data_IF_252713251003
#
_entry.id   IF_252713251003
#
_cell.length_a   1.000
_cell.length_b   1.000
_cell.length_c   1.000
_cell.angle_alpha   90.00
_cell.angle_beta   90.00
_cell.angle_gamma   90.00
#
_symmetry.space_group_name_H-M   'P 1'
#
loop_
_entity.id
_entity.type
_entity.pdbx_description
1 polymer ?
#
# COMPACT_ATOMS: atom_id res chain seq x y z
N UNK A 1 -14.87 0.35 4.03
CA UNK A 1 -13.29 0.84 4.34
C UNK A 1 -12.68 -0.87 3.90
N UNK A 2 -11.52 -1.10 3.17
CA UNK A 2 -10.79 -2.06 3.39
C UNK A 2 -9.99 -2.58 4.37
N UNK A 3 -10.79 -2.61 5.72
CA UNK A 3 -10.08 -3.15 6.94
C UNK A 3 -8.81 -3.53 6.65
N UNK A 4 -9.14 -4.95 6.17
CA UNK A 4 -7.92 -6.13 6.14
C UNK A 4 -7.01 -5.96 5.23
N UNK A 5 -6.88 -4.99 3.99
CA UNK A 5 -6.06 -4.24 3.60
C UNK A 5 -5.18 -3.09 4.16
N UNK A 6 -5.52 -2.67 5.23
CA UNK A 6 -5.01 -1.64 5.60
C UNK A 6 -3.95 -2.16 6.98
N UNK A 7 -4.50 -3.43 7.77
CA UNK A 7 -3.81 -4.59 8.37
C UNK A 7 -2.96 -4.92 7.78
N UNK A 8 -3.05 -5.63 6.57
CA UNK A 8 -1.72 -6.03 5.68
C UNK A 8 -0.93 -5.42 5.72
N UNK A 9 -1.10 -3.98 4.85
CA UNK A 9 -0.01 -2.37 4.91
C UNK A 9 0.76 -2.40 6.00
N UNK A 10 -0.55 -2.23 7.73
CA UNK A 10 0.06 -2.53 9.14
C UNK A 10 1.72 -3.16 9.22
N UNK A 11 0.82 -4.67 9.00
CA UNK A 11 2.27 -5.48 9.16
C UNK A 11 3.32 -5.56 8.62
N UNK A 12 3.07 -5.10 7.43
CA UNK A 12 4.54 -5.23 6.37
C UNK A 12 4.97 -4.01 7.28
N UNK A 13 4.68 -2.98 7.52
CA UNK A 13 5.91 -2.36 7.69
C UNK A 13 6.24 -2.43 9.41
N UNK A 14 6.81 -2.83 10.19
CA UNK A 14 7.17 -3.00 11.81
C UNK A 14 7.90 -2.23 11.94
N UNK A 15 8.71 -1.56 10.77
CA UNK A 15 9.72 -0.51 11.73
C UNK A 15 8.93 0.81 12.08
N UNK A 16 7.70 1.18 11.03
CA UNK A 16 7.31 2.58 11.10
C UNK A 16 6.00 2.69 12.27
N UNK A 17 5.72 3.36 12.65
CA UNK A 17 4.51 3.81 14.14
C UNK A 17 3.49 4.51 12.62
N UNK A 18 3.13 3.75 12.16
CA UNK A 18 1.41 4.52 11.18
C UNK A 18 0.04 4.17 11.94
N UNK A 19 -0.63 4.71 11.58
CA UNK A 19 -2.24 4.93 11.71
C UNK A 19 -2.82 4.73 10.50
N UNK A 20 -3.93 4.24 10.87
CA UNK A 20 -4.88 4.05 9.62
C UNK A 20 -5.12 5.11 8.73
N UNK A 21 -5.14 6.16 8.96
CA UNK A 21 -4.93 7.55 8.18
C UNK A 21 -3.72 7.55 7.62
N UNK A 22 -2.56 7.20 7.80
CA UNK A 22 -1.40 6.69 7.16
C UNK A 22 -1.17 6.22 6.22
N UNK A 23 -2.56 5.23 5.68
CA UNK A 23 -2.27 4.25 4.90
C UNK A 23 -3.90 4.44 3.94
N UNK A 24 -3.77 4.77 2.50
CA UNK A 24 -4.93 4.70 1.69
C UNK A 24 -4.65 3.21 0.50
N UNK A 25 -6.24 3.19 0.20
CA UNK A 25 -6.25 1.96 -0.80
C UNK A 25 -6.29 2.61 -2.02
N UNK A 26 -5.72 2.54 -3.13
CA UNK A 26 -5.89 3.47 -4.67
C UNK A 26 -6.02 2.47 -5.35
N UNK A 27 -6.78 2.43 -6.56
CA UNK A 27 -6.54 1.56 -7.62
C UNK A 27 -5.64 2.56 -8.94
N UNK A 28 -4.42 2.14 -8.72
CA UNK A 28 -3.54 2.74 -10.01
C UNK A 28 -4.02 2.37 -11.33
N UNK A 29 -4.36 3.24 -12.43
CA UNK A 29 -4.76 2.65 -13.65
C UNK A 29 -3.23 2.46 -14.14
N UNK A 30 -2.84 0.97 -14.75
CA UNK A 30 -1.59 1.14 -15.10
C UNK A 30 -1.36 1.73 -16.38
N UNK A 31 -0.84 2.86 -16.77
CA UNK A 31 -0.07 3.78 -18.10
C UNK A 31 0.65 2.92 -18.81
N UNK A 32 0.33 3.07 -19.80
CA UNK A 32 0.92 2.70 -21.21
C UNK A 32 -0.36 3.19 -22.30
N UNK A 33 -1.13 4.30 -21.77
CA UNK A 33 -1.08 4.95 -23.16
C UNK A 33 -2.84 5.02 -23.41
N UNK A 34 -3.43 4.33 -22.39
CA UNK A 34 -5.22 4.29 -22.62
C UNK A 34 -5.66 5.01 -21.62
N UNK A 35 -6.90 5.94 -22.25
CA UNK A 35 -7.77 6.63 -21.48
C UNK A 35 -8.19 6.71 -19.95
N UNK A 36 -8.23 7.29 -19.17
CA UNK A 36 -8.70 7.02 -17.83
C UNK A 36 -9.99 6.11 -17.61
N UNK A 37 -9.86 4.71 -17.74
CA UNK A 37 -11.10 4.29 -17.69
C UNK A 37 -11.82 4.44 -16.32
N UNK A 38 -12.68 5.31 -16.77
CA UNK A 38 -13.87 5.57 -15.99
C UNK A 38 -14.41 4.52 -14.43
N UNK A 39 -13.99 3.42 -14.75
CA UNK A 39 -14.07 2.05 -13.65
C UNK A 39 -12.94 2.18 -12.44
N UNK A 40 -11.95 2.59 -13.17
CA UNK A 40 -10.79 2.50 -11.98
C UNK A 40 -10.02 1.15 -11.88
N UNK A 41 -9.94 0.48 -13.12
CA UNK A 41 -9.54 -0.84 -13.17
C UNK A 41 -8.20 -1.40 -12.70
N UNK A 42 -7.57 -0.71 -12.20
CA UNK A 42 -6.53 -0.59 -11.59
C UNK A 42 -6.16 -1.58 -10.64
N UNK A 43 -4.82 -2.48 -10.42
CA UNK A 43 -4.61 -3.65 -8.93
C UNK A 43 -4.55 -2.52 -8.24
N UNK A 44 -5.35 -2.55 -6.96
CA UNK A 44 -5.07 -2.18 -5.49
C UNK A 44 -3.96 -2.28 -4.90
N UNK A 45 -3.33 -0.61 -4.75
CA UNK A 45 -1.86 -0.11 -4.03
C UNK A 45 -2.31 0.41 -2.64
N UNK A 46 -1.72 0.25 -1.82
CA UNK A 46 -1.41 0.85 -0.79
C UNK A 46 -0.55 2.23 -0.74
N UNK A 47 -0.84 3.25 -0.13
CA UNK A 47 -0.21 4.58 -0.60
C UNK A 47 0.43 4.44 1.03
N UNK A 48 1.12 4.89 1.49
CA UNK A 48 1.50 4.93 2.82
C UNK A 48 2.22 6.55 2.99
N UNK A 49 1.89 7.34 3.62
CA UNK A 49 2.52 8.46 3.96
C UNK A 49 3.77 8.41 4.20
N UNK A 50 4.32 9.72 4.16
CA UNK A 50 5.64 9.75 4.53
C UNK A 50 5.77 9.63 6.08
N UNK A 51 7.27 9.76 7.24
CA UNK A 51 6.77 9.99 8.06
C UNK A 51 6.75 11.31 8.52
N UNK A 52 7.59 12.34 7.91
CA UNK A 52 7.54 14.00 8.17
C UNK A 52 7.45 14.91 6.48
N UNK A 53 6.85 15.07 7.33
CA UNK A 53 6.15 16.76 6.35
C UNK A 53 7.16 16.90 5.10
N UNK A 54 6.87 16.71 3.69
CA UNK A 54 7.80 16.56 2.73
C UNK A 54 8.11 15.06 2.42
N UNK A 55 8.52 13.97 3.19
CA UNK A 55 8.69 13.01 2.93
C UNK A 55 7.68 12.84 1.60
N UNK A 56 8.64 12.17 0.61
CA UNK A 56 7.71 10.93 -0.25
C UNK A 56 7.00 9.61 0.18
N UNK A 57 5.45 9.91 -0.23
CA UNK A 57 5.00 8.67 -0.16
C UNK A 57 5.56 7.06 -0.44
N UNK A 58 5.07 6.42 0.16
CA UNK A 58 5.72 4.78 -0.35
C UNK A 58 4.51 3.93 -1.04
N UNK A 59 4.82 3.31 -1.99
CA UNK A 59 3.10 2.10 -2.67
C UNK A 59 4.11 1.12 -2.49
N UNK A 60 3.09 0.02 -1.35
CA UNK A 60 3.21 -1.12 -1.86
C UNK A 60 1.95 -1.88 -2.47
N UNK A 61 2.35 -3.02 -3.06
CA UNK A 61 1.39 -4.04 -3.76
C UNK A 61 0.30 -4.52 -2.76
N UNK A 62 -0.81 -4.62 -3.09
CA UNK A 62 -2.03 -4.81 -2.53
C UNK A 62 -2.68 -5.80 -3.00
N UNK A 63 -3.04 -7.68 -2.63
CA UNK A 63 -3.88 -8.12 -2.94
C UNK A 63 -5.11 -8.60 -1.87
N UNK A 64 -6.07 -8.51 -2.25
CA UNK A 64 -7.78 -8.42 -1.54
C UNK A 64 -8.29 -9.27 -2.17
N UNK A 65 -8.76 -9.99 -1.22
CA UNK A 65 -10.00 -11.44 -1.94
C UNK A 65 -10.98 -11.50 -0.38
N UNK A 66 -11.96 -12.11 -1.25
CA UNK A 66 -13.34 -12.05 -0.06
C UNK A 66 -14.44 -13.00 -0.51
N UNK A 67 -14.53 -13.82 0.30
CA UNK A 67 -15.79 -15.10 0.02
C UNK A 67 -16.25 -15.48 1.43
N UNK A 68 -17.32 -15.49 1.06
CA UNK A 68 -18.29 -15.22 2.16
C UNK A 68 -18.63 -14.32 3.02
N UNK A 69 -18.38 -14.14 4.12
CA UNK A 69 -17.77 -13.59 5.74
C UNK A 69 -16.71 -13.32 5.87
N UNK A 70 -15.87 -13.67 5.61
CA UNK A 70 -14.12 -13.70 5.24
C UNK A 70 -13.59 -12.33 4.15
N UNK A 71 -12.37 -11.97 4.58
CA UNK A 71 -11.76 -10.90 3.66
C UNK A 71 -10.47 -11.43 3.90
N UNK A 72 -9.39 -11.17 3.13
CA UNK A 72 -7.72 -11.56 3.48
C UNK A 72 -7.31 -10.11 2.12
N UNK A 73 -6.12 -10.05 2.74
CA UNK A 73 -5.65 -8.94 1.76
C UNK A 73 -4.00 -9.57 2.22
N UNK A 74 -3.15 -9.27 1.09
CA UNK A 74 -2.18 -9.52 1.08
C UNK A 74 -1.37 -8.13 1.05
N UNK A 75 -0.14 -7.67 1.59
CA UNK A 75 0.73 -6.32 1.08
C UNK A 75 2.32 -6.97 1.27
N UNK A 76 2.29 -6.57 0.03
CA UNK A 76 4.51 -6.79 -0.43
C UNK A 76 4.71 -5.66 0.04
N UNK A 77 4.89 -5.10 1.18
CA UNK A 77 5.86 -4.07 1.96
C UNK A 77 7.11 -4.00 2.54
N UNK A 78 8.21 -3.36 2.28
CA UNK A 78 9.47 -3.22 2.69
C UNK A 78 10.50 -3.73 2.12
N UNK A 79 11.81 -3.45 1.18
CA UNK A 79 12.74 -3.26 1.46
C UNK A 79 13.14 -1.92 2.44
N UNK A 80 14.20 -2.18 3.68
CA UNK A 80 14.95 -1.37 3.81
C UNK A 80 16.13 -0.70 3.13
N UNK A 81 16.55 0.12 2.60
CA UNK A 81 17.75 0.31 2.08
C UNK A 81 18.84 -0.49 3.70
N UNK A 82 19.59 -1.01 2.93
CA UNK A 82 20.68 -1.92 4.11
C UNK A 82 21.13 -0.83 4.42
N UNK A 83 21.49 0.03 5.42
CA UNK A 83 22.60 0.45 5.78
C UNK A 83 24.01 0.30 5.25
N UNK A 84 24.76 0.41 4.15
CA UNK A 84 26.03 -0.15 4.10
C UNK A 84 26.46 0.03 5.04
N UNK A 85 27.18 -0.59 5.96
CA UNK A 85 27.02 -0.14 7.52
C UNK A 85 29.10 0.30 7.19
N UNK A 86 29.05 1.72 7.22
CA UNK A 86 29.93 2.53 7.28
C UNK A 86 30.60 2.57 8.46
N UNK A 87 31.90 1.61 9.22
CA UNK A 87 32.07 1.84 10.11
C UNK A 87 33.77 2.08 9.70
#
# INVERSE_FOLDING_TARGET
>A
MPFAAKEAAFKAHPFRKLSFHDITIVRRALEAGREKNANGSGPPVAVIRGEREGEPEQTAAISISHDGDYATAVCLGFEPEATDGVD
#
